data_IF_108512713626
#
_entry.id   IF_108512713626
#
_cell.length_a   1.000
_cell.length_b   1.000
_cell.length_c   1.000
_cell.angle_alpha   90.00
_cell.angle_beta   90.00
_cell.angle_gamma   90.00
#
_symmetry.space_group_name_H-M   'P 1'
#
loop_
_entity.id
_entity.type
_entity.pdbx_description
1 polymer ?
#
# COMPACT_ATOMS: atom_id res chain seq x y z
N UNK A 1 -3.03 -17.97 38.72
CA UNK A 1 -1.69 -18.07 38.40
C UNK A 1 -1.88 -18.07 37.15
N UNK A 2 -0.85 -17.21 36.22
CA UNK A 2 -0.95 -16.89 34.86
C UNK A 2 -0.01 -18.00 34.25
N UNK A 3 -0.84 -18.08 33.54
CA UNK A 3 0.07 -19.12 32.17
C UNK A 3 -0.72 -19.01 30.97
N UNK A 4 -0.62 -18.43 29.96
CA UNK A 4 -0.92 -18.61 28.17
C UNK A 4 0.22 -17.82 27.51
N UNK A 5 1.06 -17.72 28.26
CA UNK A 5 2.37 -17.44 26.76
C UNK A 5 2.71 -18.82 25.49
N UNK A 6 2.21 -18.64 24.58
CA UNK A 6 2.68 -19.64 23.76
C UNK A 6 2.57 -18.35 22.47
N UNK A 7 4.09 -18.22 21.86
CA UNK A 7 4.25 -17.40 20.85
C UNK A 7 3.38 -17.51 19.30
N UNK A 8 2.96 -16.52 18.83
CA UNK A 8 2.79 -16.25 17.44
C UNK A 8 4.47 -15.69 16.68
N UNK A 9 5.14 -16.61 16.67
CA UNK A 9 6.16 -16.16 16.12
C UNK A 9 5.77 -14.99 14.91
N UNK A 10 6.90 -14.25 14.74
CA UNK A 10 6.91 -13.42 13.44
C UNK A 10 8.34 -13.25 13.07
N UNK A 11 9.37 -13.91 13.63
CA UNK A 11 10.78 -14.05 13.52
C UNK A 11 11.20 -12.99 13.30
N UNK A 12 12.64 -13.47 14.34
CA UNK A 12 13.74 -12.90 13.84
C UNK A 12 14.58 -12.41 13.02
N UNK A 13 15.21 -11.57 12.48
CA UNK A 13 15.86 -11.21 11.07
C UNK A 13 17.12 -11.47 11.06
N UNK A 14 17.23 -12.67 10.38
CA UNK A 14 18.09 -13.52 9.85
C UNK A 14 19.55 -12.32 9.35
N UNK A 15 20.70 -12.22 10.56
CA UNK A 15 21.63 -11.72 10.35
C UNK A 15 22.60 -12.20 9.18
N UNK A 16 22.93 -11.67 8.22
CA UNK A 16 24.12 -11.80 7.02
C UNK A 16 23.84 -10.69 5.90
N UNK A 17 24.72 -9.46 6.66
CA UNK A 17 25.45 -8.79 5.51
C UNK A 17 26.52 -8.44 5.02
N UNK A 18 27.31 -9.22 4.32
CA UNK A 18 28.40 -9.37 3.96
C UNK A 18 28.45 -7.70 3.17
N UNK A 19 30.00 -6.87 3.94
CA UNK A 19 30.16 -5.72 3.52
C UNK A 19 30.47 -5.50 2.10
N UNK A 20 29.81 -4.65 1.28
CA UNK A 20 29.95 -4.34 0.07
C UNK A 20 30.20 -2.63 -0.28
N UNK A 21 30.85 -2.36 -1.10
CA UNK A 21 31.29 -1.35 -1.42
C UNK A 21 31.07 -0.12 -2.29
N UNK A 22 31.28 0.93 -1.49
CA UNK A 22 30.65 1.98 -1.53
C UNK A 22 30.76 2.49 -2.79
N UNK A 23 29.51 2.27 -3.99
CA UNK A 23 29.54 2.52 -5.33
C UNK A 23 29.18 4.02 -5.64
N UNK A 24 29.36 5.56 -5.98
CA UNK A 24 29.02 6.42 -5.89
C UNK A 24 27.63 6.66 -6.43
N UNK A 25 26.65 7.40 -6.79
CA UNK A 25 25.09 7.16 -6.87
C UNK A 25 25.56 7.35 -8.49
N UNK A 26 24.96 6.35 -9.40
CA UNK A 26 24.86 6.03 -10.80
C UNK A 26 23.62 6.93 -11.10
N UNK A 27 23.77 7.67 -12.30
CA UNK A 27 22.43 8.48 -12.49
C UNK A 27 21.19 7.88 -12.63
N UNK A 28 19.81 8.40 -11.55
CA UNK A 28 18.54 7.64 -12.27
C UNK A 28 18.15 7.72 -13.55
N UNK A 29 18.13 6.31 -14.16
CA UNK A 29 17.88 5.92 -15.49
C UNK A 29 16.20 6.08 -15.47
N UNK A 30 16.08 7.76 -16.10
CA UNK A 30 15.08 8.36 -16.22
C UNK A 30 13.77 7.80 -16.52
N UNK A 31 13.91 5.69 -17.22
CA UNK A 31 13.29 5.26 -18.05
C UNK A 31 12.71 3.88 -17.50
N UNK A 32 12.88 4.38 -16.39
CA UNK A 32 11.96 3.09 -15.33
C UNK A 32 11.56 3.74 -14.55
N UNK A 33 10.13 3.37 -13.96
CA UNK A 33 9.42 3.56 -12.70
C UNK A 33 10.76 2.90 -11.51
N UNK A 34 10.48 4.26 -10.54
CA UNK A 34 11.21 3.58 -9.20
C UNK A 34 10.79 3.08 -8.39
N UNK A 35 10.54 1.31 -8.60
CA UNK A 35 9.94 0.58 -7.81
C UNK A 35 11.46 -0.59 -7.79
N UNK A 36 10.14 -1.01 -6.31
CA UNK A 36 11.39 -2.81 -6.53
C UNK A 36 9.60 -3.47 -5.47
N UNK A 37 10.11 -4.63 -6.72
CA UNK A 37 8.94 -5.96 -6.38
C UNK A 37 9.59 -6.90 -5.75
N UNK A 38 9.02 -7.23 -5.01
CA UNK A 38 9.63 -8.69 -3.70
C UNK A 38 8.13 -9.10 -3.91
N UNK A 39 8.33 -10.49 -4.71
CA UNK A 39 7.51 -11.63 -4.63
C UNK A 39 7.35 -12.44 -3.08
N UNK A 40 6.19 -12.60 -2.92
CA UNK A 40 5.85 -13.85 -1.95
C UNK A 40 6.44 -13.13 -0.60
N UNK A 41 6.59 -11.45 -0.68
CA UNK A 41 7.11 -11.00 0.55
C UNK A 41 6.06 -11.72 1.81
N UNK A 42 5.10 -11.94 1.79
CA UNK A 42 4.34 -12.78 2.82
C UNK A 42 4.38 -13.75 2.86
N UNK A 43 4.82 -14.98 4.07
CA UNK A 43 4.32 -16.16 4.15
C UNK A 43 3.13 -16.45 4.04
N UNK A 44 2.42 -17.89 3.68
CA UNK A 44 1.12 -18.35 3.22
C UNK A 44 0.31 -17.84 4.66
N UNK A 45 1.27 -17.95 5.93
CA UNK A 45 0.62 -18.06 7.39
C UNK A 45 0.30 -16.23 7.46
N UNK A 46 1.30 -15.96 7.06
CA UNK A 46 1.19 -13.76 7.11
C UNK A 46 -0.19 -14.03 6.38
N UNK A 47 -0.01 -14.28 5.60
CA UNK A 47 -1.49 -14.13 4.64
C UNK A 47 -2.39 -14.17 4.79
N UNK A 48 -2.79 -15.77 5.68
CA UNK A 48 -4.06 -16.32 6.03
C UNK A 48 -4.51 -15.40 7.36
N UNK A 49 -3.13 -15.28 8.28
CA UNK A 49 -3.96 -14.02 9.51
C UNK A 49 -4.07 -13.09 8.83
N UNK A 50 -3.69 -12.08 8.47
CA UNK A 50 -4.07 -10.99 7.37
C UNK A 50 -5.70 -10.75 7.00
N UNK A 51 -5.73 -12.04 5.84
CA UNK A 51 -7.01 -12.06 5.46
C UNK A 51 -8.44 -12.43 7.04
N UNK A 52 -8.11 -12.84 7.90
CA UNK A 52 -8.67 -12.93 8.52
C UNK A 52 -8.92 -11.85 9.59
N UNK A 53 -7.98 -10.93 9.77
CA UNK A 53 -8.42 -9.72 10.24
C UNK A 53 -8.94 -8.48 9.26
N UNK A 54 -8.72 -8.86 7.86
CA UNK A 54 -9.39 -7.67 7.40
C UNK A 54 -10.91 -7.81 7.11
N UNK A 55 -11.49 -9.01 7.26
CA UNK A 55 -12.80 -9.57 7.23
C UNK A 55 -13.14 -8.85 8.70
N UNK A 56 -12.58 -8.33 9.69
CA UNK A 56 -12.92 -7.41 10.78
C UNK A 56 -13.16 -5.63 10.61
N UNK A 57 -12.23 -5.42 9.26
CA UNK A 57 -12.35 -3.95 8.64
C UNK A 57 -13.88 -3.47 8.50
N UNK A 58 -13.73 -2.16 8.84
CA UNK A 58 -15.48 -1.37 8.77
C UNK A 58 -14.95 -0.73 6.75
N UNK A 59 -14.79 -1.48 6.14
CA UNK A 59 -14.90 -1.28 5.12
C UNK A 59 -15.86 -0.58 4.00
N UNK A 60 -15.83 0.58 3.70
CA UNK A 60 -16.90 1.36 3.00
C UNK A 60 -16.73 2.18 1.74
N UNK A 61 -17.89 2.44 1.12
CA UNK A 61 -17.34 3.03 -0.40
C UNK A 61 -18.15 3.98 -0.12
N UNK A 62 -17.29 5.09 0.03
CA UNK A 62 -17.10 6.31 -0.21
C UNK A 62 -17.55 6.98 -1.26
N UNK A 63 -18.34 7.87 -1.50
CA UNK A 63 -18.94 8.35 -2.45
C UNK A 63 -17.97 9.74 -2.86
N UNK A 64 -17.58 10.07 -3.84
CA UNK A 64 -16.63 11.18 -4.41
C UNK A 64 -17.39 12.21 -5.57
N UNK A 65 -17.50 13.42 -5.27
CA UNK A 65 -17.66 14.41 -6.55
C UNK A 65 -16.96 14.62 -7.25
N UNK A 66 -17.46 14.42 -8.29
CA UNK A 66 -16.92 14.67 -9.83
C UNK A 66 -17.82 15.23 -10.53
N UNK A 67 -16.79 16.12 -11.08
CA UNK A 67 -18.39 17.58 -12.05
C UNK A 67 -19.59 18.17 -11.25
N UNK A 68 -19.31 18.05 -9.86
CA UNK A 68 -20.70 18.17 -9.05
C UNK A 68 -21.58 17.20 -9.02
N UNK A 69 -21.58 15.65 -9.16
CA UNK A 69 -22.17 14.72 -9.51
C UNK A 69 -21.44 13.67 -8.29
N UNK A 70 -22.35 13.19 -7.13
CA UNK A 70 -21.92 12.01 -6.68
C UNK A 70 -21.71 10.93 -7.28
N UNK A 71 -20.50 10.00 -6.81
CA UNK A 71 -20.35 8.50 -7.64
C UNK A 71 -19.55 8.04 -6.24
N UNK A 72 -20.16 6.83 -6.27
CA UNK A 72 -19.35 5.79 -5.48
C UNK A 72 -17.75 5.10 -5.98
N UNK A 73 -16.85 5.50 -5.35
CA UNK A 73 -15.92 4.97 -5.64
C UNK A 73 -16.00 3.54 -5.95
N UNK A 74 -15.21 2.52 -7.04
CA UNK A 74 -15.45 1.20 -7.74
C UNK A 74 -14.28 0.48 -6.76
N UNK A 75 -14.40 0.28 -5.24
CA UNK A 75 -14.14 -0.44 -4.46
C UNK A 75 -14.06 0.12 -3.14
N UNK A 76 -14.23 -0.91 -2.22
CA UNK A 76 -14.42 -0.66 -0.53
C UNK A 76 -13.10 -0.17 0.14
N UNK A 77 -13.14 0.95 0.99
CA UNK A 77 -11.98 1.53 1.64
C UNK A 77 -12.08 1.10 3.31
N UNK A 78 -10.87 1.25 4.19
CA UNK A 78 -10.75 1.76 5.41
C UNK A 78 -9.06 2.38 5.46
N UNK A 79 -9.35 3.23 6.21
CA UNK A 79 -7.75 3.55 6.63
C UNK A 79 -7.97 3.93 7.89
N UNK A 80 -5.94 3.49 8.20
CA UNK A 80 -5.80 3.19 9.61
C UNK A 80 -4.47 3.94 10.16
N UNK A 81 -4.28 4.41 11.03
CA UNK A 81 -2.88 5.54 11.19
C UNK A 81 -2.74 5.53 12.68
N UNK A 82 -1.53 6.27 13.12
CA UNK A 82 -1.51 7.06 14.30
C UNK A 82 -1.93 7.89 14.73
N UNK A 83 -2.44 8.59 15.72
CA UNK A 83 -3.07 9.59 16.13
C UNK A 83 -2.78 11.31 15.72
N UNK A 84 -3.63 11.53 15.17
CA UNK A 84 -3.35 12.89 13.92
C UNK A 84 -3.04 12.79 12.66
N UNK A 85 -3.06 11.47 12.47
CA UNK A 85 -2.50 11.02 10.93
C UNK A 85 -3.98 10.99 10.12
N UNK A 86 -4.83 11.71 10.14
CA UNK A 86 -6.06 12.13 9.05
C UNK A 86 -5.96 12.17 7.12
N UNK A 87 -6.52 11.60 6.98
CA UNK A 87 -6.53 11.19 5.69
C UNK A 87 -8.04 12.57 4.84
N UNK A 88 -7.07 13.20 3.95
CA UNK A 88 -8.45 14.02 3.70
C UNK A 88 -8.66 14.10 1.44
N UNK A 89 -9.88 13.15 1.23
CA UNK A 89 -10.25 12.46 0.30
C UNK A 89 -11.18 13.35 -0.59
N UNK A 90 -10.97 14.18 -1.70
CA UNK A 90 -12.21 14.77 -2.75
C UNK A 90 -13.34 15.83 -1.51
N UNK A 91 -12.47 16.79 -0.38
CA UNK A 91 -13.30 17.57 0.49
C UNK A 91 -13.86 16.41 2.10
N UNK A 92 -13.40 15.59 1.95
CA UNK A 92 -14.02 14.26 2.73
C UNK A 92 -12.74 14.51 4.07
N UNK A 93 -13.09 14.77 5.03
CA UNK A 93 -12.27 14.64 6.59
C UNK A 93 -12.36 13.20 6.65
N UNK A 94 -11.41 12.09 7.02
CA UNK A 94 -11.45 10.90 7.31
C UNK A 94 -10.33 10.47 8.57
N UNK A 95 -11.13 10.62 9.50
CA UNK A 95 -10.23 10.47 10.86
C UNK A 95 -9.73 8.68 11.10
N UNK A 96 -8.37 8.97 10.99
CA UNK A 96 -8.05 7.39 11.30
C UNK A 96 -8.49 6.85 11.97
N UNK A 97 -8.52 5.60 11.71
CA UNK A 97 -8.99 4.21 12.93
C UNK A 97 -7.85 3.68 13.31
N UNK A 98 -7.63 3.31 14.89
CA UNK A 98 -6.81 2.63 15.34
C UNK A 98 -6.01 0.95 14.48
N UNK A 99 -5.11 1.19 15.00
CA UNK A 99 -4.23 0.07 14.12
C UNK A 99 -4.51 -1.47 14.51
N UNK A 100 -5.14 -2.26 13.71
CA UNK A 100 -5.83 -3.73 14.26
C UNK A 100 -4.43 -4.30 14.79
N UNK A 101 -4.11 -5.68 14.85
CA UNK A 101 -2.90 -6.04 15.93
C UNK A 101 -2.45 -6.56 14.83
N UNK A 102 -2.54 -7.46 13.46
CA UNK A 102 -1.69 -8.23 12.50
C UNK A 102 -1.58 -6.87 11.56
N UNK A 103 -2.32 -6.02 11.27
CA UNK A 103 -2.12 -4.99 10.47
C UNK A 103 -0.68 -3.92 11.26
N UNK A 104 -0.66 -3.86 12.59
CA UNK A 104 0.64 -3.32 12.70
C UNK A 104 1.54 -3.96 13.03
N UNK A 105 2.04 -5.54 12.93
CA UNK A 105 3.08 -6.43 12.88
C UNK A 105 3.84 -6.12 11.35
N UNK A 106 2.81 -5.94 10.67
CA UNK A 106 2.80 -5.67 9.42
C UNK A 106 3.80 -4.33 8.78
N UNK A 107 3.28 -3.84 9.36
CA UNK A 107 3.80 -2.44 9.51
C UNK A 107 5.52 -2.11 10.07
N UNK A 108 5.47 -3.11 11.65
CA UNK A 108 7.01 -3.29 11.94
C UNK A 108 7.55 -3.79 11.13
N UNK A 109 7.02 -5.33 10.22
CA UNK A 109 7.90 -5.72 9.63
C UNK A 109 8.92 -4.97 8.29
N UNK A 110 7.97 -4.32 7.48
CA UNK A 110 8.02 -3.46 6.92
C UNK A 110 9.26 -2.24 7.46
N UNK A 111 9.09 -1.66 8.54
CA UNK A 111 10.57 -0.98 9.09
C UNK A 111 11.67 -1.89 9.08
N UNK A 112 11.20 -3.20 9.98
CA UNK A 112 12.75 -4.14 10.24
C UNK A 112 12.98 -4.16 8.72
N UNK A 113 12.25 -5.16 7.86
CA UNK A 113 13.31 -5.66 6.79
C UNK A 113 13.74 -4.43 5.39
N UNK A 114 12.67 -3.58 5.58
CA UNK A 114 13.36 -2.40 4.78
C UNK A 114 13.58 -0.63 5.04
N UNK A 115 13.25 -0.80 6.08
CA UNK A 115 13.57 0.58 6.86
C UNK A 115 12.16 1.49 6.08
N UNK A 116 11.00 0.99 5.89
CA UNK A 116 9.82 1.95 5.62
C UNK A 116 9.20 1.87 6.93
N UNK A 117 9.34 3.61 7.23
CA UNK A 117 8.71 3.79 8.13
C UNK A 117 7.46 4.13 7.36
N UNK A 118 6.02 4.16 8.30
CA UNK A 118 4.77 4.22 7.99
C UNK A 118 4.12 4.66 9.37
N UNK A 119 3.14 5.29 9.33
CA UNK A 119 2.02 5.96 10.13
C UNK A 119 0.70 5.41 9.66
N UNK A 120 0.63 5.99 8.27
CA UNK A 120 -0.87 4.91 8.30
C UNK A 120 -0.82 4.59 6.99
N UNK A 121 -2.04 3.23 6.90
CA UNK A 121 -2.47 2.81 5.75
C UNK A 121 -3.88 2.73 4.90
N UNK A 122 -3.94 2.72 4.22
CA UNK A 122 -5.08 2.71 2.82
C UNK A 122 -5.34 1.19 2.82
N UNK A 123 -6.27 0.55 3.59
CA UNK A 123 -6.95 -0.75 2.75
C UNK A 123 -8.00 -0.37 1.50
N UNK A 124 -7.62 -0.81 0.50
CA UNK A 124 -8.76 -1.15 -0.41
C UNK A 124 -8.84 -2.09 -0.68
N UNK A 125 -10.54 -2.77 -1.10
CA UNK A 125 -10.93 -4.23 -1.15
C UNK A 125 -11.60 -4.13 -2.77
N UNK A 126 -10.93 -4.49 -3.76
CA UNK A 126 -12.06 -4.79 -5.08
C UNK A 126 -12.39 -5.98 -4.98
N UNK A 127 -13.70 -6.30 -4.96
CA UNK A 127 -14.96 -7.46 -5.33
C UNK A 127 -14.07 -8.23 -6.20
N UNK A 128 -14.42 -8.17 -7.20
CA UNK A 128 -14.10 -8.67 -8.23
C UNK A 128 -13.07 -7.56 -9.21
N UNK A 129 -12.67 -8.28 -11.07
CA UNK A 129 -12.31 -7.71 -12.46
C UNK A 129 -13.37 -6.07 -11.98
N UNK A 130 -14.23 -6.16 -12.11
CA UNK A 130 -15.10 -4.53 -12.84
C UNK A 130 -14.54 -3.60 -11.48
N UNK A 131 -14.26 -3.57 -10.48
CA UNK A 131 -13.44 -2.62 -9.54
C UNK A 131 -12.12 -2.56 -9.97
N UNK A 132 -11.77 -1.01 -9.88
CA UNK A 132 -10.77 -0.45 -10.14
C UNK A 132 -10.19 0.62 -9.71
N UNK A 133 -8.95 1.23 -10.23
CA UNK A 133 -8.65 2.63 -9.38
C UNK A 133 -7.94 2.86 -11.07
N UNK A 134 -8.48 4.28 -11.53
CA UNK A 134 -8.10 4.43 -12.74
C UNK A 134 -6.33 5.46 -12.45
N UNK A 135 -6.00 6.14 -13.60
CA UNK A 135 -4.71 6.52 -13.51
C UNK A 135 -4.61 7.92 -12.48
N UNK A 136 -3.64 7.91 -11.41
CA UNK A 136 -3.43 9.07 -10.53
C UNK A 136 -2.05 8.50 -10.00
N UNK A 137 -1.51 9.62 -9.30
CA UNK A 137 0.05 9.45 -8.09
C UNK A 137 -0.85 9.56 -6.93
N UNK A 138 -0.01 9.14 -5.87
CA UNK A 138 0.01 9.40 -4.43
C UNK A 138 1.08 10.85 -4.25
N UNK A 139 0.50 11.67 -4.46
CA UNK A 139 0.84 12.89 -4.13
C UNK A 139 0.10 13.91 -3.19
N UNK A 140 -0.80 13.69 -2.19
CA UNK A 140 -1.20 13.96 -1.45
C UNK A 140 -0.10 14.33 -0.51
N UNK A 141 -0.29 16.08 -0.18
CA UNK A 141 0.40 16.73 0.29
C UNK A 141 0.95 16.86 1.66
N UNK A 142 0.16 15.71 2.60
CA UNK A 142 0.17 15.27 3.64
C UNK A 142 1.22 14.23 4.12
N UNK A 143 1.61 13.77 2.84
CA UNK A 143 2.52 12.69 2.63
C UNK A 143 3.69 13.21 2.37
N UNK A 144 5.21 12.81 3.78
CA UNK A 144 6.15 13.05 3.68
C UNK A 144 6.92 13.04 2.68
N UNK A 145 7.40 14.25 1.93
CA UNK A 145 8.44 14.44 1.01
C UNK A 145 9.37 13.12 0.94
N UNK A 146 9.83 12.44 0.12
CA UNK A 146 11.18 11.61 -0.16
C UNK A 146 10.64 10.30 0.82
N UNK A 147 9.67 10.13 1.55
CA UNK A 147 8.96 8.53 2.34
C UNK A 147 8.78 8.10 0.87
N UNK A 148 8.80 6.25 0.82
CA UNK A 148 8.67 5.65 0.17
C UNK A 148 6.96 5.16 0.56
N UNK A 149 6.41 4.38 -0.02
CA UNK A 149 5.18 4.24 -0.11
C UNK A 149 5.36 2.66 -0.71
N UNK A 150 5.06 1.84 0.87
CA UNK A 150 5.03 0.12 0.28
C UNK A 150 3.17 -0.23 -0.22
N UNK A 151 3.30 -0.86 -1.09
CA UNK A 151 1.79 -1.28 -1.43
C UNK A 151 1.80 -2.58 -1.71
N UNK A 152 1.15 -3.72 -0.69
CA UNK A 152 0.94 -5.04 -0.25
C UNK A 152 -0.62 -5.61 -1.08
N UNK A 153 -0.50 -6.84 -1.67
CA UNK A 153 -1.57 -7.23 -2.26
C UNK A 153 -1.38 -8.57 -1.52
N UNK A 154 -3.34 -9.39 -1.33
CA UNK A 154 -3.78 -10.08 -0.78
C UNK A 154 -4.68 -10.72 -2.15
N UNK A 155 -4.87 -11.76 -1.97
CA UNK A 155 -6.23 -12.54 -2.79
C UNK A 155 -5.41 -12.22 -4.26
N UNK A 156 -6.71 -11.90 -4.95
CA UNK A 156 -6.36 -12.14 -6.56
C UNK A 156 -5.32 -11.49 -7.09
N UNK A 157 -4.54 -12.29 -8.18
CA UNK A 157 -3.50 -11.40 -8.81
C UNK A 157 -4.40 -10.33 -10.19
N UNK A 158 -3.19 -8.85 -10.21
CA UNK A 158 -4.20 -8.19 -11.17
C UNK A 158 -3.22 -7.50 -11.37
N UNK A 159 -2.92 -6.53 -12.46
CA UNK A 159 -2.03 -6.20 -13.36
C UNK A 159 -1.85 -4.54 -12.33
N UNK A 160 -0.95 -4.70 -11.84
CA UNK A 160 -0.56 -2.67 -11.32
C UNK A 160 0.61 -1.99 -12.39
N UNK A 161 -0.53 -1.67 -13.31
CA UNK A 161 0.13 -0.54 -14.50
C UNK A 161 0.89 0.77 -13.87
N UNK A 162 1.74 1.08 -14.10
CA UNK A 162 2.10 2.07 -14.22
C UNK A 162 2.79 2.89 -15.51
N UNK A 163 2.87 4.22 -15.58
CA UNK A 163 2.82 4.83 -17.17
C UNK A 163 3.71 6.04 -16.54
N UNK A 164 4.71 7.03 -17.14
CA UNK A 164 5.22 7.80 -17.03
C UNK A 164 4.49 8.73 -17.82
N UNK A 165 4.59 10.10 -16.63
CA UNK A 165 3.61 11.00 -17.13
C UNK A 165 3.62 11.61 -18.69
N UNK A 166 5.24 12.16 -18.92
CA UNK A 166 5.54 12.55 -19.83
C UNK A 166 6.10 12.01 -21.22
N UNK A 167 6.08 10.90 -21.54
CA UNK A 167 6.61 9.47 -21.96
C UNK A 167 5.19 9.13 -22.63
N UNK A 168 4.30 8.83 -21.32
CA UNK A 168 3.06 7.82 -22.07
C UNK A 168 3.84 5.93 -21.80
N UNK A 169 5.16 5.97 -21.61
CA UNK A 169 5.66 4.76 -21.28
C UNK A 169 5.62 3.96 -20.37
N UNK A 170 4.66 2.94 -20.27
CA UNK A 170 3.86 1.66 -19.19
C UNK A 170 4.69 0.51 -18.85
N UNK A 171 4.95 0.48 -17.63
CA UNK A 171 5.24 -0.89 -17.52
C UNK A 171 3.97 -1.42 -16.62
N UNK A 172 3.93 -2.77 -16.42
CA UNK A 172 2.77 -4.04 -15.58
C UNK A 172 3.70 -4.83 -14.77
N UNK A 173 3.21 -4.68 -13.89
CA UNK A 173 3.30 -5.70 -12.23
C UNK A 173 2.04 -6.73 -12.26
N UNK A 174 2.58 -7.70 -12.57
CA UNK A 174 1.06 -8.86 -12.07
C UNK A 174 1.70 -9.35 -10.64
N UNK A 175 0.79 -8.36 -9.54
CA UNK A 175 1.19 -8.47 -8.56
C UNK A 175 0.30 -9.59 -7.31
N UNK A 176 0.74 -10.52 -7.31
CA UNK A 176 0.31 -11.81 -6.68
C UNK A 176 -0.29 -11.49 -5.05
N UNK A 177 -0.60 -12.42 -4.57
CA UNK A 177 -0.99 -12.42 -2.98
C UNK A 177 -0.13 -12.77 -2.33
N UNK A 178 0.54 -11.78 -1.39
CA UNK A 178 1.36 -11.72 -0.76
C UNK A 178 2.68 -10.99 -1.07
N UNK A 179 2.68 -10.02 -2.25
CA UNK A 179 3.45 -9.45 -3.10
C UNK A 179 3.72 -8.35 -2.46
N UNK A 180 5.19 -7.67 -2.29
CA UNK A 180 5.62 -6.15 -2.02
C UNK A 180 6.01 -5.43 -3.17
N UNK A 181 5.12 -4.24 -3.22
CA UNK A 181 5.89 -3.18 -4.29
C UNK A 181 5.87 -2.19 -3.47
N UNK A 182 7.32 -1.64 -3.69
CA UNK A 182 7.65 -0.62 -2.59
C UNK A 182 7.93 0.33 -4.05
N UNK A 183 7.37 1.71 -3.80
CA UNK A 183 7.39 3.19 -4.98
C UNK A 183 8.53 3.56 -4.04
N UNK A 184 9.31 4.37 -4.60
CA UNK A 184 10.44 5.11 -4.02
C UNK A 184 10.63 6.75 -4.44
N UNK A 185 11.25 7.11 -3.69
CA UNK A 185 10.79 8.63 -3.88
C UNK A 185 11.42 8.97 -5.44
N UNK A 186 10.59 9.95 -6.23
CA UNK A 186 10.13 10.16 -7.64
C UNK A 186 9.46 9.54 -8.50
N UNK A 187 8.40 8.43 -7.81
CA UNK A 187 7.53 7.84 -8.27
C UNK A 187 6.18 8.01 -8.37
N UNK A 188 5.75 9.10 -7.67
CA UNK A 188 4.66 9.93 -7.35
C UNK A 188 4.74 11.58 -7.96
N UNK A 189 6.47 11.59 -8.53
CA UNK A 189 6.06 13.11 -9.32
C UNK A 189 6.00 12.69 -10.92
N UNK A 190 6.91 11.78 -10.93
CA UNK A 190 7.03 11.43 -12.14
C UNK A 190 6.18 10.31 -13.10
N UNK A 191 5.43 9.40 -12.87
CA UNK A 191 4.37 8.30 -13.14
C UNK A 191 3.15 8.68 -12.15
N UNK A 192 2.33 8.27 -13.44
CA UNK A 192 0.80 7.75 -12.69
C UNK A 192 0.93 5.94 -12.68
N UNK A 193 0.05 5.24 -11.97
CA UNK A 193 -0.32 4.21 -12.10
C UNK A 193 -1.77 4.18 -11.78
N UNK A 194 -2.26 2.55 -12.56
CA UNK A 194 -3.54 2.53 -11.93
C UNK A 194 -3.87 0.67 -11.86
N UNK A 195 -4.83 0.43 -11.11
CA UNK A 195 -5.46 -0.86 -11.04
C UNK A 195 -6.76 -1.14 -12.50
N UNK A 196 -6.44 -1.07 -13.84
CA UNK A 196 -7.54 -1.57 -14.52
C UNK A 196 -8.11 -2.36 -14.18
N UNK A 197 -9.48 -2.13 -15.44
CA UNK A 197 -10.48 -3.38 -14.74
C UNK A 197 -9.78 -4.77 -15.59
N UNK A 198 -10.23 -5.87 -14.78
CA UNK A 198 -10.01 -7.07 -15.78
C UNK A 198 -11.13 -8.28 -15.37
N UNK A 199 -12.15 -8.16 -16.56
CA UNK A 199 -13.73 -8.77 -16.10
C UNK A 199 -13.83 -9.81 -15.97
N UNK A 200 -11.99 -11.00 -16.14
CA UNK A 200 -12.09 -11.99 -15.89
C UNK A 200 -11.85 -12.55 -14.29
N UNK A 201 -11.59 -11.86 -13.86
CA UNK A 201 -11.03 -11.67 -12.58
C UNK A 201 -12.39 -11.94 -11.76
N UNK A 202 -12.76 -13.14 -10.91
CA UNK A 202 -13.96 -12.98 -9.98
C UNK A 202 -13.65 -12.98 -8.36
N UNK A 203 -12.37 -13.29 -8.57
CA UNK A 203 -12.28 -13.06 -6.90
C UNK A 203 -11.54 -11.62 -6.52
N UNK A 204 -12.09 -11.67 -4.94
CA UNK A 204 -11.79 -10.51 -4.24
C UNK A 204 -9.83 -9.82 -4.53
N UNK A 205 -9.63 -9.09 -4.57
CA UNK A 205 -7.92 -8.41 -3.97
C UNK A 205 -8.06 -7.42 -3.20
N UNK A 206 -7.36 -7.55 -1.71
CA UNK A 206 -7.01 -6.64 -0.89
C UNK A 206 -5.67 -5.79 -0.93
N UNK A 207 -5.42 -4.83 -0.73
CA UNK A 207 -4.38 -4.08 -0.91
C UNK A 207 -3.99 -3.11 -0.03
N UNK A 208 -2.98 -3.13 0.88
CA UNK A 208 -2.74 -2.14 1.64
C UNK A 208 -1.55 -1.31 1.81
N UNK A 209 -1.96 -0.04 1.15
CA UNK A 209 -1.08 1.01 0.73
C UNK A 209 -0.48 1.77 2.45
N UNK A 210 1.16 1.15 2.78
CA UNK A 210 1.55 2.12 3.75
C UNK A 210 2.28 3.54 3.43
N UNK A 211 1.97 4.24 4.13
CA UNK A 211 2.27 5.95 4.00
C UNK A 211 2.98 6.44 5.12
N UNK A 212 3.70 7.14 5.00
CA UNK A 212 3.92 8.07 6.27
C UNK A 212 3.68 9.43 6.09
N UNK A 213 2.55 9.96 6.46
CA UNK A 213 2.11 11.49 7.14
C UNK A 213 2.74 12.15 7.62
N UNK A 214 2.56 13.44 8.25
CA UNK A 214 2.82 14.44 8.48
C UNK A 214 1.36 14.27 9.59
N UNK A 215 1.52 14.44 10.85
CA UNK A 215 0.50 14.19 11.82
C UNK A 215 -0.47 15.78 12.07
N UNK A 216 -1.36 15.93 12.29
CA UNK A 216 -1.92 16.95 12.35
C UNK A 216 -1.73 18.15 11.28
N UNK A 217 -1.48 17.44 10.12
CA UNK A 217 -1.28 17.87 8.53
C UNK A 217 -2.62 19.39 8.39
N UNK A 218 -4.00 19.20 9.10
CA UNK A 218 -4.65 19.34 8.76
C UNK A 218 -5.59 20.56 10.08
N UNK A 219 -4.86 20.47 10.89
CA UNK A 219 -5.22 21.04 12.39
C UNK A 219 -5.50 19.65 13.32
#
# INVERSE_FOLDING_TARGET
>A
MTGFQHGLDFGEPQSGFTQDTVVAPTAINQNRPPVTWIKGFLSPKQQQLLMMEVEQYPLDRVAIEVYGKQHFIPRTQAWFGDLGCDYHYSKLHITALAWPKVLSRLRAKLLNDHQIDSNSVLVNRYADGRDCMGWHSDDEPEIVTGSAIASITLGACRDFVVRHKPTQTKVNFALESGDLLIMHPGMQQQWQHALPKRLKVTEPRINFTFRHIIPHYYG
#
